data_IF_721689976054
#
_entry.id   IF_721689976054
#
_cell.length_a   1.000
_cell.length_b   1.000
_cell.length_c   1.000
_cell.angle_alpha   90.00
_cell.angle_beta   90.00
_cell.angle_gamma   90.00
#
_symmetry.space_group_name_H-M   'P 1'
#
loop_
_entity.id
_entity.type
_entity.pdbx_description
1 polymer ?
#
# COMPACT_ATOMS: atom_id res chain seq x y z
N UNK A 1 2.28 1.23 -45.47
CA UNK A 1 0.85 1.77 -45.82
C UNK A 1 0.24 1.71 -44.32
N UNK A 2 -0.80 3.44 -44.60
CA UNK A 2 -0.77 3.98 -43.30
C UNK A 2 -2.26 2.79 -42.71
N UNK A 3 -2.72 3.21 -41.52
CA UNK A 3 -3.75 2.48 -41.05
C UNK A 3 -4.85 3.19 -41.12
N UNK A 4 -6.97 2.90 -41.31
CA UNK A 4 -7.33 3.47 -41.47
C UNK A 4 -7.86 3.69 -40.14
N UNK A 5 -8.29 4.29 -39.40
CA UNK A 5 -8.85 4.39 -38.41
C UNK A 5 -10.27 3.67 -37.85
N UNK A 6 -11.07 4.25 -38.78
CA UNK A 6 -12.41 4.00 -38.51
C UNK A 6 -12.87 2.94 -40.16
N UNK A 7 -13.55 2.38 -40.69
CA UNK A 7 -13.80 1.31 -41.63
C UNK A 7 -14.37 1.76 -43.02
N UNK A 8 -15.28 3.27 -42.22
CA UNK A 8 -15.85 4.33 -43.37
C UNK A 8 -14.37 5.40 -43.99
N UNK A 9 -13.78 5.34 -42.99
CA UNK A 9 -13.10 6.48 -43.31
C UNK A 9 -11.95 5.96 -45.02
N UNK A 10 -12.11 6.94 -46.45
CA UNK A 10 -11.51 6.78 -47.48
C UNK A 10 -10.12 7.13 -47.55
N UNK A 11 -9.93 8.17 -46.21
CA UNK A 11 -8.16 8.44 -46.58
C UNK A 11 -7.55 8.07 -45.46
N UNK A 12 -6.06 7.93 -45.41
CA UNK A 12 -5.24 7.70 -44.64
C UNK A 12 -4.01 8.98 -44.29
N UNK A 13 -3.47 8.56 -43.38
CA UNK A 13 -2.52 9.73 -42.84
C UNK A 13 -1.61 10.07 -43.68
N UNK A 14 -1.30 8.90 -44.74
CA UNK A 14 -0.11 8.59 -45.79
C UNK A 14 -0.90 9.74 -46.84
N UNK A 15 -2.11 9.70 -47.26
CA UNK A 15 -2.81 10.71 -48.33
C UNK A 15 -2.94 12.17 -47.60
N UNK A 16 -3.55 11.95 -46.60
CA UNK A 16 -3.94 13.40 -46.04
C UNK A 16 -2.55 14.26 -46.19
N UNK A 17 -1.09 13.55 -45.87
CA UNK A 17 -0.07 14.24 -45.71
C UNK A 17 -0.07 14.88 -46.92
N UNK A 18 0.20 13.88 -48.38
CA UNK A 18 0.18 13.85 -49.46
C UNK A 18 -0.50 15.50 -50.30
N UNK A 19 -1.65 15.51 -50.04
CA UNK A 19 -2.99 16.29 -49.86
C UNK A 19 -2.24 17.52 -49.32
N UNK A 20 -1.71 17.68 -48.44
CA UNK A 20 -1.45 18.78 -47.91
C UNK A 20 -0.11 19.48 -48.46
N UNK A 21 1.31 18.84 -48.57
CA UNK A 21 2.26 19.23 -49.44
C UNK A 21 1.89 19.54 -50.79
N UNK A 22 0.74 18.93 -51.57
CA UNK A 22 0.49 18.92 -52.96
C UNK A 22 0.59 20.48 -53.84
N UNK A 23 0.97 21.15 -54.53
CA UNK A 23 0.48 22.23 -55.06
C UNK A 23 -0.40 21.65 -56.28
N UNK A 24 -0.84 20.77 -56.68
CA UNK A 24 -1.65 20.14 -57.53
C UNK A 24 -3.14 20.97 -57.17
N UNK A 25 -4.02 20.62 -58.61
CA UNK A 25 -5.46 21.40 -57.75
C UNK A 25 -6.48 20.33 -57.67
N UNK A 26 -7.08 21.06 -56.90
CA UNK A 26 -8.53 20.04 -56.00
C UNK A 26 -8.68 18.71 -56.76
N UNK A 27 -9.20 19.58 -57.84
CA UNK A 27 -9.87 18.75 -59.41
C UNK A 27 -8.83 17.47 -59.14
N UNK A 28 -7.63 17.52 -59.17
CA UNK A 28 -6.78 16.63 -59.82
C UNK A 28 -6.22 15.90 -58.34
N UNK A 29 -6.05 16.18 -57.52
CA UNK A 29 -6.14 15.80 -56.36
C UNK A 29 -7.35 14.55 -55.97
N UNK A 30 -8.38 15.02 -56.50
CA UNK A 30 -9.58 14.25 -56.11
C UNK A 30 -9.65 13.13 -56.99
N UNK A 31 -9.23 13.35 -58.58
CA UNK A 31 -8.86 12.42 -59.25
C UNK A 31 -8.21 11.05 -59.01
N UNK A 32 -7.02 11.55 -58.74
CA UNK A 32 -5.73 11.24 -58.29
C UNK A 32 -6.39 10.27 -57.14
N UNK A 33 -6.52 9.94 -55.73
CA UNK A 33 -6.73 9.77 -54.89
C UNK A 33 -8.53 9.61 -54.70
N UNK A 34 -9.31 9.33 -55.54
CA UNK A 34 -10.93 8.89 -55.85
C UNK A 34 -11.56 9.22 -55.09
N UNK A 35 -11.76 10.60 -53.94
CA UNK A 35 -11.45 11.20 -52.89
C UNK A 35 -12.73 12.68 -53.59
N UNK A 36 -13.63 12.47 -52.64
CA UNK A 36 -14.78 14.27 -52.87
C UNK A 36 -13.59 15.19 -52.93
N UNK A 37 -13.93 16.65 -53.98
CA UNK A 37 -13.02 17.94 -53.89
C UNK A 37 -12.78 18.43 -52.55
N UNK A 38 -14.74 18.54 -51.71
CA UNK A 38 -14.79 18.58 -50.67
C UNK A 38 -13.62 18.31 -49.39
N UNK A 39 -13.69 16.88 -49.56
CA UNK A 39 -13.14 16.21 -48.77
C UNK A 39 -11.37 16.89 -48.88
N UNK A 40 -10.65 17.09 -50.14
CA UNK A 40 -9.46 17.24 -50.54
C UNK A 40 -9.44 18.67 -49.83
N UNK A 41 -10.25 19.49 -50.56
CA UNK A 41 -10.21 21.01 -49.54
C UNK A 41 -10.30 21.40 -48.13
N UNK A 42 -11.21 20.02 -47.32
CA UNK A 42 -10.70 20.17 -46.39
C UNK A 42 -9.50 19.70 -45.64
N UNK A 43 -8.45 18.73 -45.86
CA UNK A 43 -7.10 18.29 -45.47
C UNK A 43 -6.38 19.45 -46.28
N UNK A 44 -6.39 20.22 -47.11
CA UNK A 44 -5.58 20.87 -47.78
C UNK A 44 -5.89 22.20 -47.14
N UNK A 45 -6.30 22.83 -45.96
CA UNK A 45 -7.17 23.79 -45.41
C UNK A 45 -6.18 23.61 -44.08
N UNK A 46 -6.30 21.96 -43.80
CA UNK A 46 -5.78 22.02 -42.02
C UNK A 46 -4.42 21.70 -42.11
N UNK A 47 -3.67 21.90 -40.99
CA UNK A 47 -2.66 21.91 -40.53
C UNK A 47 -1.78 20.63 -39.84
N UNK A 48 -2.96 19.54 -39.25
CA UNK A 48 -2.97 18.68 -39.01
C UNK A 48 -4.04 17.53 -39.68
N UNK A 49 -3.04 16.10 -40.01
CA UNK A 49 -3.39 14.42 -40.37
C UNK A 49 -4.15 14.26 -39.99
N UNK A 50 -4.47 14.21 -38.41
CA UNK A 50 -5.12 13.89 -37.55
C UNK A 50 -6.52 13.68 -37.40
N UNK A 51 -7.09 12.84 -37.19
CA UNK A 51 -8.23 13.06 -37.13
C UNK A 51 -8.84 13.88 -35.73
N UNK A 52 -10.27 14.67 -35.81
CA UNK A 52 -10.75 15.19 -34.74
C UNK A 52 -11.48 14.14 -33.70
N UNK A 53 -11.52 13.94 -32.50
CA UNK A 53 -12.10 13.71 -31.53
C UNK A 53 -13.53 13.75 -31.78
N UNK A 54 -14.30 12.69 -32.04
CA UNK A 54 -15.48 12.63 -32.39
C UNK A 54 -16.26 12.70 -31.27
N UNK A 55 -17.24 13.36 -30.40
CA UNK A 55 -17.92 13.20 -29.06
C UNK A 55 -18.45 14.62 -28.55
N UNK A 56 -18.67 15.08 -27.62
CA UNK A 56 -18.70 16.36 -27.18
C UNK A 56 -17.48 16.49 -26.46
N UNK A 57 -17.59 17.76 -26.52
CA UNK A 57 -16.11 18.68 -26.26
C UNK A 57 -16.07 18.52 -24.36
N UNK A 58 -17.19 18.45 -23.59
CA UNK A 58 -17.41 18.23 -21.84
C UNK A 58 -18.33 17.22 -22.08
N UNK A 59 -17.81 15.73 -22.05
CA UNK A 59 -18.47 14.77 -21.96
C UNK A 59 -19.22 14.84 -20.30
N UNK A 60 -20.58 14.74 -20.40
CA UNK A 60 -21.23 14.70 -18.56
C UNK A 60 -21.82 13.33 -18.41
N UNK A 61 -21.77 12.74 -17.65
CA UNK A 61 -22.59 11.87 -16.70
C UNK A 61 -24.18 11.62 -17.38
N UNK A 62 -24.40 10.47 -17.49
CA UNK A 62 -25.89 10.11 -17.51
C UNK A 62 -26.75 9.59 -16.28
N UNK A 63 -25.49 9.34 -15.41
CA UNK A 63 -25.83 8.33 -14.46
C UNK A 63 -25.64 8.81 -13.36
N UNK A 64 -24.91 9.99 -13.06
CA UNK A 64 -23.70 10.06 -11.85
C UNK A 64 -24.62 11.62 -12.03
N UNK A 65 -25.36 12.40 -10.63
CA UNK A 65 -24.92 13.26 -10.32
C UNK A 65 -23.65 14.82 -10.56
N UNK A 66 -24.07 15.34 -10.13
CA UNK A 66 -22.83 16.05 -10.24
C UNK A 66 -22.26 16.58 -8.68
N UNK A 67 -23.14 16.28 -7.58
CA UNK A 67 -22.52 15.83 -6.82
C UNK A 67 -22.12 14.69 -6.32
N UNK A 68 -22.75 13.70 -6.88
CA UNK A 68 -21.67 12.43 -6.71
C UNK A 68 -20.72 12.46 -7.32
N UNK A 69 -20.52 12.89 -8.71
CA UNK A 69 -19.62 13.16 -9.08
C UNK A 69 -18.02 13.96 -7.95
N UNK A 70 -18.69 14.82 -7.66
CA UNK A 70 -17.74 15.42 -6.68
C UNK A 70 -17.37 14.56 -5.31
N UNK A 71 -18.14 13.88 -5.27
CA UNK A 71 -18.13 12.94 -3.49
C UNK A 71 -16.39 12.43 -4.40
N UNK A 72 -17.11 11.58 -5.47
CA UNK A 72 -16.13 10.35 -6.22
C UNK A 72 -14.72 11.09 -6.44
N UNK A 73 -14.93 12.26 -6.61
CA UNK A 73 -13.39 12.97 -7.05
C UNK A 73 -12.77 13.34 -5.97
N UNK A 74 -13.30 13.51 -5.15
CA UNK A 74 -12.74 14.09 -3.53
C UNK A 74 -11.87 12.80 -2.93
N UNK A 75 -13.18 11.91 -3.08
CA UNK A 75 -12.58 11.21 -1.86
C UNK A 75 -11.58 10.19 -2.85
N UNK A 76 -11.75 9.70 -4.25
CA UNK A 76 -10.14 9.21 -4.71
C UNK A 76 -8.63 10.12 -4.93
N UNK A 77 -9.14 11.82 -4.49
CA UNK A 77 -7.98 12.71 -4.35
C UNK A 77 -7.60 12.34 -3.27
N UNK A 78 -8.46 12.22 -2.08
CA UNK A 78 -7.69 12.39 -0.59
C UNK A 78 -7.35 10.69 -0.54
N UNK A 79 -7.89 9.70 -0.71
CA UNK A 79 -7.64 8.56 -0.36
C UNK A 79 -6.70 7.67 -1.11
N UNK A 80 -6.85 7.62 -2.31
CA UNK A 80 -5.31 7.73 -3.56
C UNK A 80 -5.79 5.81 -3.67
N UNK A 81 -6.98 5.62 -3.28
CA UNK A 81 -7.31 4.07 -3.61
C UNK A 81 -7.18 3.54 -4.72
N UNK A 82 -7.08 1.95 -5.04
CA UNK A 82 -7.65 1.57 -6.64
C UNK A 82 -8.88 1.56 -6.62
N UNK A 83 -9.29 1.69 -8.10
CA UNK A 83 -10.22 1.83 -8.79
C UNK A 83 -12.13 0.58 -8.15
N UNK A 84 -10.92 -0.10 -7.75
CA UNK A 84 -12.57 -1.27 -7.20
C UNK A 84 -12.29 -1.52 -5.40
N UNK A 85 -11.13 -0.73 -5.02
CA UNK A 85 -11.20 -0.18 -3.69
C UNK A 85 -12.47 1.01 -3.42
N UNK A 86 -12.32 2.15 -4.64
CA UNK A 86 -13.01 2.98 -4.44
C UNK A 86 -14.75 2.35 -4.27
N UNK A 87 -14.80 1.93 -5.59
CA UNK A 87 -16.06 1.14 -5.68
C UNK A 87 -16.76 0.72 -4.90
N UNK A 88 -16.21 0.01 -4.10
CA UNK A 88 -16.18 -0.96 -2.68
C UNK A 88 -17.07 0.18 -1.55
N UNK A 89 -15.91 0.94 -1.44
CA UNK A 89 -16.05 2.24 -0.41
C UNK A 89 -17.07 3.00 -0.67
N UNK A 90 -17.77 3.49 -1.72
CA UNK A 90 -18.47 4.76 -2.10
C UNK A 90 -20.04 3.93 -2.58
N UNK A 91 -20.13 2.48 -2.45
CA UNK A 91 -21.40 2.19 -3.28
C UNK A 91 -22.63 2.11 -1.91
N UNK A 92 -22.28 2.06 -0.95
CA UNK A 92 -22.97 2.44 0.43
C UNK A 92 -23.56 3.46 0.35
N UNK A 93 -22.75 4.79 -0.24
CA UNK A 93 -23.26 6.02 -0.56
C UNK A 93 -23.69 6.26 -1.62
N UNK A 94 -23.99 5.71 -2.62
CA UNK A 94 -23.96 5.44 -3.88
C UNK A 94 -24.78 4.10 -4.55
N UNK A 95 -25.79 3.65 -4.59
CA UNK A 95 -26.09 2.39 -4.62
C UNK A 95 -25.95 2.35 -6.30
N UNK A 96 -26.33 2.68 -6.60
CA UNK A 96 -25.71 2.95 -8.58
C UNK A 96 -24.94 2.70 -9.02
N UNK A 97 -24.02 3.13 -8.39
CA UNK A 97 -22.52 3.21 -8.86
C UNK A 97 -22.09 1.79 -9.17
N UNK A 98 -21.35 1.61 -10.96
CA UNK A 98 -21.17 0.64 -11.33
C UNK A 98 -19.82 0.82 -11.25
N UNK A 99 -18.83 0.09 -11.74
CA UNK A 99 -17.24 0.01 -11.80
C UNK A 99 -16.96 0.63 -13.28
N UNK A 100 -18.09 0.46 -14.26
CA UNK A 100 -18.11 1.56 -15.52
C UNK A 100 -18.44 2.83 -15.31
N UNK A 101 -18.96 3.54 -14.74
CA UNK A 101 -19.58 4.71 -14.22
C UNK A 101 -18.64 5.05 -13.40
N UNK A 102 -18.08 4.83 -12.23
CA UNK A 102 -17.07 5.08 -11.85
C UNK A 102 -15.77 5.40 -12.37
N UNK A 103 -15.36 4.03 -13.47
CA UNK A 103 -13.82 4.32 -14.08
C UNK A 103 -14.32 5.84 -15.31
N UNK A 104 -15.20 6.15 -16.14
CA UNK A 104 -15.56 7.04 -16.88
C UNK A 104 -15.41 8.33 -15.95
N UNK A 105 -16.02 8.27 -14.93
CA UNK A 105 -15.95 9.59 -14.27
C UNK A 105 -14.68 10.14 -14.07
N UNK A 106 -13.48 9.19 -13.28
CA UNK A 106 -12.38 9.39 -12.71
C UNK A 106 -11.43 9.86 -14.47
N UNK A 107 -12.11 9.29 -15.35
CA UNK A 107 -11.88 9.55 -16.68
C UNK A 107 -11.78 11.05 -17.27
N UNK A 108 -12.78 11.34 -17.27
CA UNK A 108 -13.19 12.71 -17.38
C UNK A 108 -12.07 13.85 -16.55
N UNK A 109 -12.39 13.70 -15.13
CA UNK A 109 -11.89 14.41 -14.37
C UNK A 109 -9.76 13.58 -14.28
N UNK A 110 -9.59 13.51 -14.83
CA UNK A 110 -7.89 13.32 -15.62
C UNK A 110 -7.26 12.37 -14.22
N UNK A 111 -7.84 11.98 -13.58
CA UNK A 111 -7.51 10.73 -12.32
C UNK A 111 -7.49 9.56 -12.32
N UNK A 112 -8.25 8.66 -13.65
CA UNK A 112 -8.15 7.49 -13.78
C UNK A 112 -6.87 6.34 -13.84
N UNK A 113 -5.79 7.06 -13.94
CA UNK A 113 -4.37 6.63 -13.13
C UNK A 113 -3.93 7.46 -11.78
N UNK A 114 -3.92 6.41 -10.83
CA UNK A 114 -3.02 6.98 -10.01
C UNK A 114 -1.12 6.47 -10.84
N UNK A 115 -0.57 7.61 -10.41
CA UNK A 115 0.91 7.96 -10.62
C UNK A 115 1.33 6.65 -11.11
N UNK A 116 1.60 6.05 -11.81
CA UNK A 116 2.01 4.62 -11.98
C UNK A 116 3.84 4.47 -11.99
N UNK A 117 4.66 4.32 -11.00
CA UNK A 117 5.84 3.93 -11.29
C UNK A 117 5.53 2.28 -12.37
N UNK A 118 6.07 2.52 -13.01
CA UNK A 118 6.16 1.36 -14.53
C UNK A 118 7.03 0.08 -13.31
N UNK A 119 5.89 -0.93 -13.63
CA UNK A 119 6.52 -2.21 -13.09
C UNK A 119 5.79 -3.14 -14.71
N UNK A 120 6.77 -3.99 -15.19
CA UNK A 120 6.61 -4.83 -16.19
C UNK A 120 5.95 -5.73 -15.77
N UNK A 121 4.49 -6.61 -15.80
CA UNK A 121 4.07 -7.69 -15.62
C UNK A 121 4.22 -9.07 -16.25
N UNK A 122 5.06 -9.58 -15.26
CA UNK A 122 5.14 -11.18 -15.37
C UNK A 122 3.40 -11.62 -15.29
N UNK A 123 3.25 -12.71 -16.25
CA UNK A 123 1.90 -13.69 -16.15
C UNK A 123 1.42 -14.39 -14.43
N UNK A 124 0.44 -14.20 -14.39
CA UNK A 124 0.35 -14.04 -12.76
C UNK A 124 0.14 -15.67 -13.11
N UNK A 125 1.29 -16.18 -12.27
CA UNK A 125 0.95 -17.89 -11.80
C UNK A 125 -0.06 -17.89 -10.25
N UNK A 126 -1.49 -18.67 -10.17
CA UNK A 126 -1.92 -19.17 -9.17
C UNK A 126 -1.45 -18.96 -7.86
N UNK A 127 -1.20 -18.58 -7.12
CA UNK A 127 -0.31 -18.81 -5.46
C UNK A 127 -1.34 -20.02 -4.42
N UNK A 128 -0.43 -20.42 -4.16
CA UNK A 128 -1.25 -21.73 -3.47
C UNK A 128 -2.09 -20.81 -2.25
N UNK A 129 -2.64 -21.47 -1.84
CA UNK A 129 -3.96 -21.13 -0.50
C UNK A 129 -3.54 -21.03 0.57
N UNK A 130 -3.72 -21.03 1.58
CA UNK A 130 -3.29 -20.95 2.74
C UNK A 130 -5.05 -20.64 3.70
N UNK A 131 -4.75 -21.40 4.96
CA UNK A 131 -5.83 -20.91 5.96
C UNK A 131 -5.35 -19.29 6.38
N UNK A 132 -6.10 -18.94 7.40
CA UNK A 132 -5.51 -18.13 8.06
C UNK A 132 -4.45 -18.15 9.36
N UNK A 133 -3.41 -17.15 9.62
CA UNK A 133 -2.53 -17.12 10.63
C UNK A 133 -0.80 -17.49 9.55
N UNK A 134 -0.95 -17.29 8.46
CA UNK A 134 0.17 -17.26 7.64
C UNK A 134 0.29 -15.45 7.34
N UNK A 135 1.32 -15.62 8.76
CA UNK A 135 2.25 -14.22 8.32
C UNK A 135 3.04 -13.89 7.43
N UNK A 136 3.58 -12.56 6.41
CA UNK A 136 5.06 -12.25 5.78
C UNK A 136 5.31 -11.37 6.75
N UNK A 137 6.35 -11.38 7.07
CA UNK A 137 6.95 -10.18 8.24
C UNK A 137 8.29 -9.33 7.31
N UNK A 138 8.44 -8.37 7.65
CA UNK A 138 9.15 -7.61 6.60
C UNK A 138 9.97 -6.26 7.38
N UNK A 139 10.71 -5.73 7.19
CA UNK A 139 11.51 -4.56 8.08
C UNK A 139 11.99 -3.47 6.98
N UNK A 140 11.43 -2.32 6.96
CA UNK A 140 11.51 -0.75 5.46
C UNK A 140 12.00 0.32 7.05
N UNK A 141 12.64 0.84 6.35
CA UNK A 141 13.21 2.28 6.84
C UNK A 141 12.47 3.16 6.25
N UNK A 142 12.32 3.80 7.49
CA UNK A 142 11.82 5.45 7.22
C UNK A 142 12.31 6.35 8.17
N UNK A 143 11.93 7.92 7.67
CA UNK A 143 12.69 8.69 8.32
C UNK A 143 11.83 10.30 8.53
N UNK A 144 11.65 10.55 9.61
CA UNK A 144 11.42 11.59 10.34
C UNK A 144 12.62 12.83 10.62
N UNK A 145 12.01 14.50 10.74
CA UNK A 145 12.77 15.14 11.30
C UNK A 145 14.14 14.63 12.59
N UNK A 146 13.59 13.78 13.33
CA UNK A 146 14.66 13.74 14.48
C UNK A 146 15.11 12.36 14.37
N UNK A 147 15.54 11.82 12.86
CA UNK A 147 15.66 10.45 12.67
C UNK A 147 15.36 9.61 11.93
N UNK A 148 15.89 8.34 11.74
CA UNK A 148 15.89 7.17 11.15
C UNK A 148 14.96 6.07 12.15
N UNK A 149 13.63 5.65 11.76
CA UNK A 149 13.30 4.59 12.22
C UNK A 149 13.16 3.47 10.89
N UNK A 150 13.35 2.19 11.86
CA UNK A 150 12.61 1.02 11.39
C UNK A 150 10.68 0.59 11.58
N UNK A 151 10.24 0.11 10.54
CA UNK A 151 8.97 -0.17 10.08
C UNK A 151 9.02 -1.59 9.90
N UNK A 152 8.39 -2.16 11.18
CA UNK A 152 8.35 -3.96 11.21
C UNK A 152 6.58 -3.59 10.64
N UNK A 153 6.65 -4.71 9.37
CA UNK A 153 5.31 -4.87 9.38
C UNK A 153 5.30 -6.60 8.93
N UNK A 154 3.93 -6.92 9.73
CA UNK A 154 3.39 -8.47 9.26
C UNK A 154 1.90 -8.04 8.56
N UNK A 155 1.77 -9.06 7.45
CA UNK A 155 0.77 -8.88 6.87
C UNK A 155 0.46 -10.16 6.72
N UNK A 156 -1.02 -10.83 7.02
CA UNK A 156 -1.87 -12.05 6.98
C UNK A 156 -2.22 -12.42 5.75
N UNK A 157 -1.37 -13.56 4.77
CA UNK A 157 -1.47 -13.77 3.38
C UNK A 157 -3.04 -13.76 2.76
N UNK A 158 -4.17 -14.42 3.73
CA UNK A 158 -4.99 -15.08 3.45
C UNK A 158 -6.32 -13.68 4.21
N UNK A 159 -6.31 -12.92 4.80
CA UNK A 159 -7.15 -11.94 5.60
C UNK A 159 -6.65 -10.79 4.96
N UNK A 160 -5.33 -10.51 5.02
CA UNK A 160 -4.63 -9.14 4.56
C UNK A 160 -4.92 -8.16 5.76
N UNK A 161 -4.90 -8.95 6.79
CA UNK A 161 -4.86 -8.42 8.20
C UNK A 161 -3.37 -7.76 8.52
N UNK A 162 -3.00 -6.24 8.59
CA UNK A 162 -1.55 -5.91 8.78
C UNK A 162 -1.68 -5.46 10.39
N UNK A 163 -0.60 -5.67 10.85
CA UNK A 163 -0.27 -5.59 12.30
C UNK A 163 1.58 -4.90 11.67
N UNK A 164 1.34 -3.64 12.55
CA UNK A 164 3.25 -2.45 12.22
C UNK A 164 3.39 -1.89 13.50
N UNK A 165 4.68 -1.88 13.38
CA UNK A 165 4.87 -1.20 14.88
C UNK A 165 6.45 -0.74 14.20
N UNK A 166 6.75 0.57 14.32
CA UNK A 166 8.22 1.57 14.92
C UNK A 166 9.01 1.24 15.68
N UNK A 167 10.54 1.01 15.74
CA UNK A 167 11.25 0.83 16.50
C UNK A 167 12.58 1.85 15.73
N UNK A 168 13.55 1.84 17.04
CA UNK A 168 14.75 2.74 16.64
C UNK A 168 15.56 2.28 16.02
N UNK A 169 15.80 1.13 16.23
CA UNK A 169 16.62 -0.63 16.11
C UNK A 169 16.56 -1.60 15.26
N UNK A 170 16.45 -1.84 14.31
CA UNK A 170 16.02 -3.32 13.51
C UNK A 170 17.65 -4.70 14.08
N UNK A 171 17.00 -4.92 15.02
CA UNK A 171 17.92 -5.93 15.68
C UNK A 171 17.32 -7.60 15.81
N UNK A 172 18.08 -8.32 16.40
CA UNK A 172 17.19 -9.63 16.65
C UNK A 172 16.36 -9.32 18.39
N UNK A 173 16.41 -8.57 19.07
CA UNK A 173 15.93 -8.17 20.63
C UNK A 173 14.40 -7.73 20.00
N UNK A 174 14.22 -6.25 19.06
CA UNK A 174 12.97 -5.55 18.55
C UNK A 174 12.25 -6.89 17.39
N UNK A 175 13.10 -7.56 16.49
CA UNK A 175 12.41 -8.50 15.98
C UNK A 175 11.32 -9.66 16.37
N UNK A 176 12.00 -9.99 17.43
CA UNK A 176 11.15 -11.36 18.76
C UNK A 176 10.59 -10.73 19.43
N UNK A 177 10.83 -9.13 20.16
CA UNK A 177 9.51 -8.73 20.71
C UNK A 177 8.30 -7.97 19.69
N UNK A 178 8.55 -7.84 18.41
CA UNK A 178 7.75 -7.59 17.15
C UNK A 178 6.69 -8.90 17.05
N UNK A 179 7.71 -10.01 16.99
CA UNK A 179 7.00 -11.00 16.67
C UNK A 179 5.51 -11.38 18.50
N UNK A 180 6.01 -11.22 19.74
CA UNK A 180 5.02 -11.50 20.72
C UNK A 180 4.11 -10.78 20.58
N UNK A 181 4.39 -9.35 20.03
CA UNK A 181 3.20 -8.27 20.22
C UNK A 181 2.28 -8.68 19.05
N UNK A 182 2.51 -9.30 17.94
CA UNK A 182 1.73 -9.40 16.30
C UNK A 182 0.90 -10.97 17.17
N UNK A 183 1.70 -11.79 17.94
CA UNK A 183 0.97 -12.81 18.45
C UNK A 183 0.11 -12.58 19.61
N UNK A 184 -0.13 -11.31 20.25
CA UNK A 184 -1.22 -10.62 20.95
C UNK A 184 -1.88 -10.19 20.46
N UNK A 185 -2.02 -9.13 19.24
CA UNK A 185 -2.87 -8.48 19.04
C UNK A 185 -3.51 -9.17 18.09
N UNK A 186 -3.34 -10.71 17.20
CA UNK A 186 -4.15 -11.18 16.34
C UNK A 186 -5.00 -12.28 16.91
N UNK A 187 -6.49 -12.22 16.83
CA UNK A 187 -7.30 -13.25 17.73
C UNK A 187 -7.21 -14.92 17.10
N UNK A 188 -6.10 -15.01 16.27
CA UNK A 188 -6.29 -16.42 15.85
C UNK A 188 -4.76 -16.80 15.81
N UNK A 189 -4.62 -17.82 16.26
CA UNK A 189 -3.35 -18.45 16.21
C UNK A 189 -2.56 -18.69 14.47
N UNK A 190 -1.67 -18.00 14.60
CA UNK A 190 -0.70 -17.70 14.06
C UNK A 190 0.53 -19.33 13.76
N UNK A 191 0.59 -19.92 12.43
CA UNK A 191 0.62 -21.00 12.41
C UNK A 191 1.89 -21.04 11.65
N UNK A 192 2.46 -19.97 10.54
CA UNK A 192 3.65 -19.84 9.83
C UNK A 192 3.75 -18.51 10.04
N UNK A 193 5.31 -18.05 9.94
CA UNK A 193 5.71 -16.89 9.65
C UNK A 193 6.60 -16.32 8.45
N UNK A 194 6.77 -16.24 7.67
CA UNK A 194 7.55 -16.01 6.87
C UNK A 194 8.40 -14.73 6.63
N UNK A 195 10.00 -15.03 6.37
CA UNK A 195 10.83 -13.38 6.63
C UNK A 195 11.75 -13.41 5.42
N UNK A 196 12.56 -12.55 5.17
CA UNK A 196 13.48 -12.15 4.77
C UNK A 196 15.03 -13.44 4.95
N UNK A 197 16.15 -13.12 4.91
CA UNK A 197 17.00 -13.52 5.09
C UNK A 197 17.94 -13.02 6.19
N UNK A 198 17.45 -11.56 6.47
CA UNK A 198 18.00 -10.73 7.24
C UNK A 198 18.58 -11.13 8.28
N UNK A 199 19.76 -10.33 9.43
CA UNK A 199 20.42 -10.97 10.56
C UNK A 199 19.40 -10.64 11.90
N UNK A 200 18.09 -9.90 11.55
CA UNK A 200 17.30 -9.34 12.85
C UNK A 200 16.17 -11.12 12.46
N UNK A 201 16.26 -11.89 11.85
CA UNK A 201 15.59 -13.43 11.81
C UNK A 201 16.07 -14.59 11.98
N UNK A 202 17.58 -14.39 11.49
CA UNK A 202 18.63 -15.45 11.04
C UNK A 202 20.20 -15.22 11.38
N UNK A 203 20.90 -16.67 12.25
CA UNK A 203 21.75 -16.16 12.22
C UNK A 203 22.57 -15.64 10.97
N UNK A 204 23.73 -15.10 11.18
CA UNK A 204 24.65 -14.72 10.40
C UNK A 204 25.15 -16.39 9.81
N UNK A 205 25.67 -15.84 8.62
CA UNK A 205 26.37 -16.77 8.13
C UNK A 205 27.62 -17.32 8.84
N UNK A 206 29.01 -16.22 8.95
CA UNK A 206 29.66 -16.52 10.40
C UNK A 206 29.05 -17.31 11.46
N UNK A 207 28.30 -17.57 11.97
CA UNK A 207 27.69 -17.93 12.99
C UNK A 207 27.15 -19.39 12.54
N UNK A 208 26.66 -19.50 11.51
CA UNK A 208 26.00 -20.15 10.98
C UNK A 208 26.80 -21.63 10.51
N UNK A 209 27.89 -21.02 10.42
CA UNK A 209 28.94 -22.02 9.55
C UNK A 209 29.80 -22.31 10.66
N UNK A 210 30.10 -22.07 11.71
CA UNK A 210 30.48 -21.91 13.06
C UNK A 210 30.38 -23.76 13.65
N UNK A 211 31.27 -24.34 14.12
CA UNK A 211 31.37 -25.84 14.51
C UNK A 211 30.19 -26.03 15.98
N UNK A 212 30.16 -24.74 16.47
CA UNK A 212 28.72 -24.70 17.58
C UNK A 212 27.60 -24.14 16.79
N UNK A 213 27.43 -24.09 15.71
CA UNK A 213 26.02 -23.66 14.90
C UNK A 213 24.76 -24.66 15.29
N UNK A 214 25.15 -25.83 15.73
CA UNK A 214 23.78 -27.17 15.83
C UNK A 214 23.12 -26.61 17.24
N UNK A 215 24.33 -26.07 17.54
CA UNK A 215 23.91 -25.70 19.36
C UNK A 215 23.11 -24.23 19.44
N UNK A 216 23.21 -23.42 18.78
CA UNK A 216 23.10 -21.55 18.40
C UNK A 216 21.32 -21.81 17.40
N UNK A 217 20.67 -21.48 18.65
CA UNK A 217 19.04 -20.45 18.16
C UNK A 217 19.35 -19.51 18.23
N UNK A 218 18.67 -18.87 16.93
CA UNK A 218 18.36 -17.56 16.65
C UNK A 218 17.27 -17.16 17.64
N UNK A 219 17.06 -15.90 18.18
CA UNK A 219 16.35 -15.41 19.14
C UNK A 219 14.86 -15.75 18.90
N UNK A 220 14.86 -15.20 17.24
CA UNK A 220 13.30 -14.73 16.98
C UNK A 220 12.83 -16.51 16.57
N UNK A 221 13.70 -17.48 16.08
CA UNK A 221 13.36 -18.70 15.75
C UNK A 221 12.95 -19.59 17.03
N UNK A 222 13.81 -19.42 18.08
CA UNK A 222 12.90 -19.67 19.66
C UNK A 222 11.63 -19.04 19.91
N UNK A 223 11.63 -17.31 19.75
CA UNK A 223 9.83 -16.76 20.03
C UNK A 223 9.36 -17.79 19.45
N UNK A 224 9.45 -18.22 18.03
CA UNK A 224 8.19 -18.79 16.81
C UNK A 224 8.53 -20.43 17.39
N UNK A 225 9.10 -20.93 17.90
CA UNK A 225 9.02 -22.31 18.75
C UNK A 225 8.03 -22.44 20.08
N UNK A 226 8.55 -21.36 20.82
CA UNK A 226 7.88 -21.39 22.09
C UNK A 226 5.85 -20.64 21.89
N UNK A 227 5.79 -20.55 20.49
CA UNK A 227 4.57 -19.79 20.29
C UNK A 227 3.71 -20.95 19.14
N UNK A 228 4.55 -22.03 19.26
CA UNK A 228 4.09 -23.30 18.07
C UNK A 228 4.25 -22.55 16.73
N UNK A 229 5.01 -21.52 16.32
CA UNK A 229 5.11 -21.32 14.87
C UNK A 229 5.89 -21.53 14.13
N UNK A 230 5.84 -22.07 12.73
CA UNK A 230 6.89 -22.67 11.96
C UNK A 230 7.07 -21.45 11.41
N UNK A 231 8.93 -21.37 11.53
CA UNK A 231 9.90 -20.15 10.86
C UNK A 231 10.08 -20.69 9.28
N UNK A 232 9.51 -19.79 8.24
CA UNK A 232 10.15 -20.06 7.04
C UNK A 232 10.73 -18.92 6.82
N UNK A 233 12.19 -19.15 5.69
CA UNK A 233 12.49 -18.01 5.04
C UNK A 233 12.24 -18.07 3.71
N UNK A 234 11.87 -16.36 3.02
CA UNK A 234 11.92 -16.57 1.63
C UNK A 234 13.43 -17.24 0.65
N UNK A 235 13.32 -17.90 0.03
CA UNK A 235 14.16 -18.19 -1.01
C UNK A 235 15.11 -17.14 -1.52
N UNK A 236 16.78 -17.67 -1.69
CA UNK A 236 17.15 -16.71 -2.27
C UNK A 236 16.97 -16.83 -3.85
N UNK A 237 17.31 -15.56 -4.02
CA UNK A 237 16.65 -15.15 -5.52
C UNK A 237 15.47 -15.42 -6.31
N UNK A 238 14.07 -15.91 -4.99
CA UNK A 238 13.16 -15.47 -5.48
C UNK A 238 12.31 -14.01 -4.78
N UNK A 239 12.35 -12.99 -5.23
CA UNK A 239 11.81 -12.01 -4.62
C UNK A 239 10.29 -11.83 -4.27
N UNK A 240 9.85 -12.49 -5.67
CA UNK A 240 8.00 -12.74 -5.35
C UNK A 240 7.53 -13.62 -4.63
N UNK A 241 7.99 -14.11 -3.96
CA UNK A 241 7.78 -14.66 -2.31
C UNK A 241 7.45 -13.98 -1.27
N UNK A 242 7.91 -12.98 -1.17
CA UNK A 242 7.26 -11.78 -0.19
C UNK A 242 6.88 -10.52 -0.28
N UNK A 243 6.28 -10.76 -2.02
CA UNK A 243 5.87 -9.19 -2.64
C UNK A 243 4.26 -8.80 -1.96
N UNK A 244 3.65 -10.02 -1.53
CA UNK A 244 2.38 -8.67 -0.30
C UNK A 244 3.10 -8.12 0.81
N UNK A 245 3.83 -8.47 1.71
CA UNK A 245 4.50 -7.76 2.41
C UNK A 245 5.07 -6.13 1.88
N UNK A 246 5.95 -6.38 0.88
CA UNK A 246 6.48 -5.40 -0.22
C UNK A 246 5.48 -4.50 -0.31
N UNK A 247 4.35 -5.06 -0.85
CA UNK A 247 3.31 -4.03 -1.16
C UNK A 247 2.63 -3.36 -0.38
N UNK A 248 2.65 -3.91 0.24
CA UNK A 248 2.00 -3.51 2.20
C UNK A 248 2.65 -2.02 2.78
N UNK A 249 4.21 -2.65 2.78
CA UNK A 249 5.02 -1.61 2.94
C UNK A 249 5.22 -0.28 1.77
N UNK A 250 5.13 -0.77 0.77
CA UNK A 250 5.12 0.46 0.11
C UNK A 250 3.77 1.27 0.04
N UNK A 251 2.47 0.66 0.05
CA UNK A 251 0.98 1.04 0.38
C UNK A 251 0.99 2.12 1.90
N UNK A 252 2.10 1.85 2.67
CA UNK A 252 2.00 2.35 3.92
C UNK A 252 2.90 3.63 4.14
N UNK A 253 4.24 3.55 3.06
CA UNK A 253 5.20 4.71 2.47
C UNK A 253 4.24 5.60 1.72
N UNK A 254 3.47 5.32 0.78
CA UNK A 254 2.81 6.30 -0.24
C UNK A 254 2.08 6.89 0.67
N UNK A 255 1.03 5.83 1.65
CA UNK A 255 0.21 6.89 2.81
C UNK A 255 1.14 7.77 3.63
N UNK A 256 2.04 7.88 4.13
CA UNK A 256 2.87 8.53 5.27
C UNK A 256 3.46 9.06 4.37
N UNK A 257 5.32 8.44 5.09
CA UNK A 257 6.45 9.49 4.55
C UNK A 257 6.55 9.65 2.92
N UNK A 258 6.37 9.47 2.29
CA UNK A 258 6.59 9.65 1.07
C UNK A 258 5.52 11.14 0.50
N UNK A 259 4.70 10.98 1.57
CA UNK A 259 3.58 12.33 1.33
C UNK A 259 3.63 13.42 2.14
N UNK A 260 3.66 13.09 3.62
CA UNK A 260 3.79 13.80 4.53
C UNK A 260 5.31 13.96 5.18
N UNK A 261 5.88 15.28 5.29
CA UNK A 261 6.92 15.47 6.69
C UNK A 261 6.10 15.39 7.88
N UNK A 262 7.59 14.55 8.96
CA UNK A 262 6.83 14.50 9.85
C UNK A 262 7.89 15.19 10.58
N UNK A 263 7.52 15.73 11.97
CA UNK A 263 9.02 16.72 12.47
C UNK A 263 9.14 15.94 13.59
N UNK A 264 8.63 15.24 14.44
CA UNK A 264 8.82 14.17 15.19
C UNK A 264 8.60 12.85 15.26
N UNK A 265 8.76 11.76 15.64
CA UNK A 265 8.45 10.22 15.80
C UNK A 265 6.74 10.26 16.20
N UNK A 266 6.58 10.65 17.09
CA UNK A 266 5.29 10.48 17.23
C UNK A 266 4.03 11.09 16.49
N UNK A 267 4.05 11.63 15.21
CA UNK A 267 3.33 12.64 15.26
C UNK A 267 3.51 10.93 13.63
N UNK A 268 4.70 10.42 13.37
CA UNK A 268 4.55 9.88 12.28
C UNK A 268 3.66 8.38 12.89
N UNK A 269 4.16 8.15 14.36
CA UNK A 269 3.15 6.32 15.22
C UNK A 269 1.79 7.12 14.85
N UNK A 270 1.11 8.23 15.70
CA UNK A 270 -0.45 8.46 15.65
C UNK A 270 -0.79 8.37 14.50
N UNK A 271 -0.02 9.00 12.95
CA UNK A 271 -0.85 8.96 11.58
C UNK A 271 -0.61 7.49 11.26
N UNK A 272 0.61 6.50 11.58
CA UNK A 272 0.67 5.07 11.00
C UNK A 272 -0.10 4.54 12.15
N UNK A 273 -0.79 4.74 12.88
CA UNK A 273 -1.89 3.68 13.55
C UNK A 273 -3.25 4.21 13.02
N UNK A 274 -3.60 5.56 12.80
CA UNK A 274 -4.33 5.38 12.40
C UNK A 274 -5.06 4.92 10.61
N UNK A 275 -4.22 5.09 10.17
CA UNK A 275 -3.85 4.65 8.64
C UNK A 275 -3.88 3.17 8.74
N UNK A 276 -3.38 2.17 9.63
CA UNK A 276 -3.12 0.65 10.11
C UNK A 276 -4.61 0.42 10.12
N UNK A 277 -5.24 0.93 11.51
CA UNK A 277 -6.71 1.17 11.80
C UNK A 277 -7.30 1.26 10.37
N UNK A 278 -7.78 2.35 9.97
CA UNK A 278 -8.20 2.22 8.70
C UNK A 278 -7.92 1.25 7.81
N UNK A 279 -7.02 0.85 7.33
CA UNK A 279 -6.88 -0.31 6.44
C UNK A 279 -7.82 -1.49 6.92
N UNK A 280 -7.72 -1.75 8.20
CA UNK A 280 -8.16 -3.24 8.70
C UNK A 280 -9.46 -3.06 9.00
N UNK A 281 -9.76 -1.97 9.49
CA UNK A 281 -11.39 -1.97 9.70
C UNK A 281 -12.33 -1.32 8.68
N UNK A 282 -12.16 -0.26 7.84
CA UNK A 282 -12.86 0.30 7.06
C UNK A 282 -12.40 0.02 5.14
N UNK A 283 -11.26 0.02 5.24
CA UNK A 283 -10.42 -0.60 3.79
C UNK A 283 -11.21 -1.56 3.28
N UNK A 284 -12.16 -1.69 2.44
CA UNK A 284 -12.39 -2.93 1.59
C UNK A 284 -11.70 -3.42 0.28
N UNK A 285 -11.42 -4.53 0.08
CA UNK A 285 -10.59 -5.26 -0.50
C UNK A 285 -11.24 -6.17 -1.81
N UNK A 286 -11.03 -5.93 -2.58
CA UNK A 286 -11.03 -6.63 -4.07
C UNK A 286 -10.52 -7.97 -3.76
N UNK A 287 -9.86 -8.52 -3.28
CA UNK A 287 -8.79 -9.74 -2.94
C UNK A 287 -9.84 -10.53 -1.67
N UNK A 288 -11.02 -9.79 -1.35
CA UNK A 288 -12.00 -10.58 0.21
C UNK A 288 -13.05 -10.35 -0.52
N UNK A 289 -12.91 -9.91 -1.66
CA UNK A 289 -14.87 -9.77 -2.40
C UNK A 289 -15.82 -8.95 -2.00
N UNK A 290 -14.65 -7.47 -1.17
CA UNK A 290 -15.03 -6.48 -0.87
C UNK A 290 -15.51 -6.30 0.47
N UNK A 291 -15.15 -7.44 1.20
CA UNK A 291 -14.71 -7.47 2.91
C UNK A 291 -13.21 -6.73 3.47
N UNK A 292 -13.60 -6.08 4.29
CA UNK A 292 -12.08 -5.44 5.08
C UNK A 292 -12.17 -6.77 5.41
N UNK A 293 -10.39 -6.41 6.24
CA UNK A 293 -9.74 -7.84 6.83
C UNK A 293 -10.30 -7.73 7.46
N UNK A 294 -10.71 -7.36 8.70
CA UNK A 294 -11.41 -7.76 9.91
C UNK A 294 -12.80 -8.26 9.98
N UNK A 295 -13.44 -7.91 8.64
CA UNK A 295 -15.02 -8.76 8.75
C UNK A 295 -14.37 -9.58 7.80
N UNK A 296 -13.65 -9.56 7.21
CA UNK A 296 -12.77 -11.59 6.77
C UNK A 296 -12.31 -12.48 8.06
N UNK A 297 -11.55 -11.92 9.02
CA UNK A 297 -11.45 -12.39 9.93
C UNK A 297 -12.28 -12.66 11.07
N UNK A 298 -13.33 -11.79 10.98
CA UNK A 298 -14.87 -12.40 11.85
C UNK A 298 -15.61 -13.63 11.21
N UNK A 299 -15.31 -13.39 9.59
CA UNK A 299 -15.91 -14.69 8.66
C UNK A 299 -15.40 -16.21 8.49
N UNK A 300 -14.37 -15.51 9.01
CA UNK A 300 -13.51 -17.10 9.51
C UNK A 300 -13.80 -17.63 10.66
N UNK A 301 -13.95 -16.88 11.87
CA UNK A 301 -14.05 -16.91 13.04
C UNK A 301 -15.54 -17.92 12.62
N UNK A 302 -16.73 -17.46 11.93
CA UNK A 302 -17.77 -18.27 12.01
C UNK A 302 -17.91 -19.40 11.28
N UNK A 303 -16.98 -19.48 10.05
CA UNK A 303 -16.40 -20.75 9.45
C UNK A 303 -15.48 -22.23 10.76
N UNK A 304 -14.54 -21.54 10.89
CA UNK A 304 -13.64 -22.32 11.64
C UNK A 304 -13.05 -21.81 13.28
N UNK A 305 -13.86 -21.80 14.25
CA UNK A 305 -13.77 -21.21 15.38
C UNK A 305 -12.54 -21.65 15.69
N UNK A 306 -12.52 -22.69 15.88
CA UNK A 306 -10.34 -23.46 16.73
C UNK A 306 -9.23 -23.14 16.25
N UNK A 307 -9.90 -22.54 14.88
CA UNK A 307 -8.69 -21.36 14.79
C UNK A 307 -8.13 -20.18 15.33
N UNK A 308 -9.16 -19.99 16.42
CA UNK A 308 -9.10 -18.27 16.99
C UNK A 308 -9.00 -18.96 18.41
N UNK A 309 -8.34 -18.01 19.11
CA UNK A 309 -8.19 -17.72 20.51
C UNK A 309 -9.14 -17.11 21.51
N UNK A 310 -9.67 -16.15 20.91
CA UNK A 310 -10.68 -15.32 21.04
C UNK A 310 -11.47 -15.36 20.31
N UNK A 311 -12.79 -15.11 20.37
CA UNK A 311 -13.91 -14.40 19.71
C UNK A 311 -13.74 -12.91 19.07
N UNK A 312 -13.32 -12.58 17.69
CA UNK A 312 -12.99 -11.19 16.97
C UNK A 312 -13.74 -10.20 17.38
N UNK A 313 -15.02 -10.73 17.31
CA UNK A 313 -16.31 -9.75 17.61
C UNK A 313 -16.03 -8.66 19.01
N UNK A 314 -15.47 -9.01 19.63
CA UNK A 314 -14.94 -9.03 21.43
C UNK A 314 -13.91 -8.34 21.17
N UNK A 315 -13.30 -7.85 19.91
CA UNK A 315 -11.95 -6.48 20.09
C UNK A 315 -12.61 -5.75 19.25
N UNK A 316 -12.42 -4.30 20.21
CA UNK A 316 -12.63 -3.53 19.78
C UNK A 316 -11.63 -2.81 18.33
N UNK A 317 -11.91 -2.51 17.68
CA UNK A 317 -11.48 -1.21 16.63
C UNK A 317 -10.44 -0.72 17.12
N UNK A 318 -8.88 -0.57 16.97
CA UNK A 318 -8.35 0.91 16.85
C UNK A 318 -7.31 0.30 18.35
N UNK A 319 -7.99 -0.58 19.68
CA UNK A 319 -7.04 -0.67 20.37
C UNK A 319 -5.87 -1.63 20.26
N UNK A 320 -5.50 -2.42 18.96
CA UNK A 320 -4.98 -3.07 18.86
C UNK A 320 -3.77 -2.34 18.74
N UNK A 321 -3.51 -1.21 18.36
CA UNK A 321 -2.46 -0.46 17.60
C UNK A 321 -1.52 -0.05 18.58
N UNK A 322 -2.06 0.34 19.52
CA UNK A 322 -1.66 1.24 20.55
C UNK A 322 -1.21 0.09 21.41
N UNK A 323 0.28 -0.49 21.62
CA UNK A 323 0.92 -0.84 22.04
C UNK A 323 1.79 0.25 22.87
N UNK A 324 1.54 0.02 24.41
CA UNK A 324 2.37 0.60 24.81
C UNK A 324 3.75 1.07 24.44
N UNK A 325 4.49 2.54 25.21
CA UNK A 325 6.11 1.90 24.23
C UNK A 325 6.64 0.42 24.77
N UNK A 326 7.52 -0.45 24.61
CA UNK A 326 7.82 -1.35 25.21
C UNK A 326 8.70 -0.77 25.80
N UNK A 327 8.25 -0.71 27.43
CA UNK A 327 9.01 -0.66 28.40
C UNK A 327 10.17 -1.32 28.64
N UNK A 328 11.56 -0.47 28.16
CA UNK A 328 13.01 -1.06 28.16
C UNK A 328 12.28 -1.28 29.81
N UNK A 329 13.49 -2.03 30.06
CA UNK A 329 14.03 -2.30 31.76
C UNK A 329 14.51 -0.68 32.07
N UNK A 330 14.36 -0.37 33.19
CA UNK A 330 14.44 0.72 33.18
C UNK A 330 16.40 0.97 33.14
N UNK A 331 16.72 1.81 32.25
CA UNK A 331 17.71 1.54 32.34
C UNK A 331 18.71 2.67 33.61
N UNK A 332 19.42 1.86 34.25
CA UNK A 332 20.03 2.40 35.22
C UNK A 332 20.48 3.78 35.28
N UNK A 333 19.96 4.65 35.96
CA UNK A 333 20.23 6.23 35.82
C UNK A 333 21.19 6.09 36.57
N UNK A 334 22.25 6.46 35.34
CA UNK A 334 23.59 6.89 35.49
C UNK A 334 23.97 7.71 36.56
N UNK A 335 24.75 7.64 38.01
CA UNK A 335 24.86 8.18 39.11
C UNK A 335 25.09 9.72 38.83
N UNK A 336 25.04 10.41 37.59
CA UNK A 336 25.55 11.69 37.26
C UNK A 336 24.10 12.22 37.40
N UNK A 337 22.99 11.60 37.51
CA UNK A 337 21.49 12.76 37.66
C UNK A 337 21.52 12.84 39.65
N UNK A 338 22.48 12.13 39.87
CA UNK A 338 21.85 12.12 41.89
C UNK A 338 22.59 13.32 42.49
N UNK A 339 23.79 13.74 41.43
CA UNK A 339 24.50 14.39 41.72
C UNK A 339 24.27 15.76 41.62
N UNK A 340 23.16 16.30 41.37
CA UNK A 340 22.65 17.38 40.46
C UNK A 340 21.02 17.70 41.54
N UNK A 341 20.72 17.37 41.66
CA UNK A 341 19.67 17.12 43.15
C UNK A 341 20.02 17.24 44.24
N UNK A 342 21.09 16.85 44.48
CA UNK A 342 21.90 17.05 45.96
C UNK A 342 22.60 18.17 46.04
N UNK A 343 22.99 19.12 44.92
CA UNK A 343 23.40 20.30 44.93
C UNK A 343 22.31 21.23 45.07
N UNK A 344 21.47 21.12 44.26
CA UNK A 344 19.94 21.97 44.72
C UNK A 344 19.91 21.84 46.26
N UNK A 345 19.50 20.81 46.75
CA UNK A 345 18.92 21.29 48.06
C UNK A 345 19.90 21.83 49.00
N UNK A 346 21.18 22.04 48.99
CA UNK A 346 22.37 22.47 49.94
C UNK A 346 22.39 24.28 49.18
N UNK A 347 21.86 24.80 48.95
CA UNK A 347 21.69 26.17 48.34
C UNK A 347 20.42 26.63 48.95
N UNK A 348 19.32 25.80 49.04
CA UNK A 348 18.09 26.79 49.89
C UNK A 348 17.94 26.81 51.18
N UNK A 349 19.21 26.15 52.22
CA UNK A 349 19.04 26.04 53.03
C UNK A 349 20.06 27.00 54.09
N UNK A 350 20.66 28.34 53.05
CA UNK A 350 21.28 29.17 53.81
C UNK A 350 21.00 30.61 53.62
N UNK A 351 19.86 30.87 53.57
CA UNK A 351 18.75 32.47 53.68
C UNK A 351 17.93 32.66 54.43
N UNK A 352 18.23 31.99 56.02
CA UNK A 352 17.05 32.35 57.07
C UNK A 352 17.61 32.58 58.23
N UNK A 353 18.51 33.38 58.56
CA UNK A 353 18.78 33.97 59.59
C UNK A 353 19.37 35.58 59.81
N UNK A 354 19.54 36.69 59.15
CA UNK A 354 19.46 37.81 59.90
C UNK A 354 18.37 38.73 59.50
#
# INVERSE_FOLDING_TARGET
MGQVLHGSATTTEAIRRAIQHSKESLRALSRRYGINQKTVRKWKARSSVVDRRTGPKEPRSTVLSIEEEAVIVGFRRHTLLPLDDCLYALQPTIPHLTRSSLHRCLQRHGIGRLAQIESDKPAKKKFKSYPIGFFHIDIAEVQTAEGKLYLFVAIDRTSKFAFVQLAEKANRVTASAFLVALVKAVPYKIHTVLTDNGIQFRLPPRQANAPNAPYMTHMFALRCREHGIEHRFTKINHPWTNGQVERMNRTIKDATVKRYHYDDHDQLRRHLADFVAAYNFARRLKTLKGLTPFEFVSKCWTSEPDRFKLNPLHQMPGLNTILPPVLLPPQQRTAANVRAVRLRAKTDSCTATE
#
